data_IF_221746013250
#
_entry.id   IF_221746013250
#
_cell.length_a   1.000
_cell.length_b   1.000
_cell.length_c   1.000
_cell.angle_alpha   90.00
_cell.angle_beta   90.00
_cell.angle_gamma   90.00
#
_symmetry.space_group_name_H-M   'P 1'
#
loop_
_entity.id
_entity.type
_entity.pdbx_description
1 polymer ?
#
# COMPACT_ATOMS: atom_id res chain seq x y z
N UNK A 1 -41.96 17.93 35.66
CA UNK A 1 -40.65 17.88 35.60
C UNK A 1 -40.83 17.05 34.14
N UNK A 2 -40.41 17.27 33.42
CA UNK A 2 -40.48 17.11 31.83
C UNK A 2 -39.68 15.79 31.61
N UNK A 3 -39.60 14.85 31.03
CA UNK A 3 -38.83 13.60 30.72
C UNK A 3 -38.11 14.39 29.64
N UNK A 4 -37.18 14.53 29.58
CA UNK A 4 -36.23 14.49 28.35
C UNK A 4 -35.73 13.12 27.63
N UNK A 5 -36.18 12.82 26.74
CA UNK A 5 -35.82 11.70 25.49
C UNK A 5 -34.56 11.94 24.86
N UNK A 6 -33.33 11.31 24.99
CA UNK A 6 -32.35 12.05 24.70
C UNK A 6 -32.27 10.92 23.36
N UNK A 7 -32.37 11.61 21.68
CA UNK A 7 -32.19 11.50 20.86
C UNK A 7 -31.16 10.04 20.54
N UNK A 8 -31.30 8.85 19.94
CA UNK A 8 -30.51 8.17 19.18
C UNK A 8 -29.62 8.63 18.12
N UNK A 9 -28.35 8.41 18.93
CA UNK A 9 -27.51 9.29 17.70
C UNK A 9 -27.26 8.14 16.60
N UNK A 10 -26.99 7.92 15.50
CA UNK A 10 -27.32 7.07 14.10
C UNK A 10 -25.31 6.41 14.14
N UNK A 11 -25.94 5.29 14.46
CA UNK A 11 -24.29 4.15 13.97
C UNK A 11 -23.03 4.94 13.33
N UNK A 12 -22.18 5.55 13.73
CA UNK A 12 -20.86 5.45 12.92
C UNK A 12 -20.10 4.26 12.50
N UNK A 13 -20.75 4.05 10.95
CA UNK A 13 -19.61 3.33 10.20
C UNK A 13 -18.25 3.48 10.92
N UNK A 14 -18.14 2.18 11.64
CA UNK A 14 -16.69 2.18 12.15
C UNK A 14 -15.47 2.20 11.20
N UNK A 15 -14.65 3.11 10.06
CA UNK A 15 -14.14 3.10 9.78
C UNK A 15 -12.68 3.68 10.65
N UNK A 16 -11.81 3.02 11.09
CA UNK A 16 -10.58 4.50 11.56
C UNK A 16 -10.65 5.49 10.57
N UNK A 17 -10.41 6.98 11.08
CA UNK A 17 -10.07 7.75 10.72
C UNK A 17 -8.29 7.65 10.06
N UNK A 18 -8.00 8.78 9.55
CA UNK A 18 -7.05 8.87 8.65
C UNK A 18 -5.68 9.25 9.96
N UNK A 19 -5.93 10.19 10.95
CA UNK A 19 -5.37 10.46 12.14
C UNK A 19 -4.81 9.14 13.02
N UNK A 20 -5.85 8.21 13.01
CA UNK A 20 -5.74 6.85 13.71
C UNK A 20 -4.80 6.20 12.99
N UNK A 21 -4.44 5.82 11.79
CA UNK A 21 -3.76 5.23 10.92
C UNK A 21 -1.97 5.73 11.26
N UNK A 22 -2.05 7.20 10.91
CA UNK A 22 -1.04 8.09 11.11
C UNK A 22 -0.25 7.75 12.90
N UNK A 23 -1.08 7.30 13.98
CA UNK A 23 -0.59 6.94 14.84
C UNK A 23 -0.08 6.14 15.02
N UNK A 24 -0.53 4.88 14.40
CA UNK A 24 0.31 3.47 14.20
C UNK A 24 1.34 3.90 14.21
N UNK A 25 2.27 3.00 14.67
CA UNK A 25 3.99 3.45 15.31
C UNK A 25 4.60 2.11 14.16
N UNK A 26 4.78 2.16 13.00
CA UNK A 26 5.93 0.87 12.35
C UNK A 26 6.48 1.31 12.51
N UNK A 27 7.52 1.30 13.54
CA UNK A 27 8.66 1.55 14.03
C UNK A 27 9.68 0.13 13.88
N UNK A 28 10.73 0.05 12.94
CA UNK A 28 11.53 -0.97 12.74
C UNK A 28 11.05 -1.59 11.43
N UNK A 29 10.56 -1.01 10.80
CA UNK A 29 9.96 -1.95 9.23
C UNK A 29 10.98 -2.79 8.63
N UNK A 30 10.94 -3.76 8.15
CA UNK A 30 12.28 -4.53 7.54
C UNK A 30 11.89 -5.85 6.82
N UNK A 31 12.12 -5.32 5.19
CA UNK A 31 11.87 -6.44 4.20
C UNK A 31 12.52 -7.43 4.36
N UNK A 32 13.62 -7.82 4.89
CA UNK A 32 13.68 -9.01 5.17
C UNK A 32 12.91 -10.23 5.82
N UNK A 33 11.74 -8.95 6.50
CA UNK A 33 10.75 -10.36 6.73
C UNK A 33 9.83 -10.91 6.10
N UNK A 34 9.89 -10.48 5.19
CA UNK A 34 9.12 -11.02 3.52
C UNK A 34 9.80 -12.16 2.98
N UNK A 35 11.33 -12.50 3.14
CA UNK A 35 12.18 -13.31 2.88
C UNK A 35 12.14 -13.38 2.07
N UNK A 36 12.37 -12.73 0.57
CA UNK A 36 12.02 -12.47 -0.39
C UNK A 36 13.78 -12.57 -1.47
N UNK A 37 14.07 -13.09 -2.38
CA UNK A 37 15.35 -12.91 -2.74
C UNK A 37 16.04 -11.67 -2.69
N UNK A 38 17.38 -12.31 -2.22
CA UNK A 38 18.58 -11.45 -1.65
C UNK A 38 19.01 -10.12 -2.67
N UNK A 39 18.87 -9.95 -3.67
CA UNK A 39 18.76 -8.81 -4.59
C UNK A 39 17.88 -7.94 -5.14
N UNK A 40 16.16 -8.60 -4.62
CA UNK A 40 15.28 -7.86 -4.55
C UNK A 40 14.88 -7.36 -3.09
N UNK A 41 15.17 -8.03 -1.96
CA UNK A 41 15.44 -7.06 -0.92
C UNK A 41 16.76 -6.02 -0.67
N UNK A 42 17.37 -6.16 -1.47
CA UNK A 42 18.72 -5.35 -0.81
C UNK A 42 18.73 -4.02 -2.05
N UNK A 43 17.57 -3.93 -3.03
CA UNK A 43 16.95 -3.27 -4.00
C UNK A 43 15.85 -2.28 -3.01
N UNK A 44 14.86 -2.95 -2.88
CA UNK A 44 14.11 -2.74 -1.81
C UNK A 44 14.39 -1.74 -0.61
N UNK A 45 15.20 -2.52 0.34
CA UNK A 45 16.08 -1.52 1.30
C UNK A 45 16.65 -0.14 0.95
N UNK A 46 17.63 -0.34 -0.68
CA UNK A 46 18.06 0.67 -0.68
C UNK A 46 17.13 2.14 -1.07
N UNK A 47 15.82 1.60 -1.89
CA UNK A 47 14.88 2.58 -2.30
C UNK A 47 14.38 3.11 -1.00
N UNK A 48 14.20 2.37 0.60
CA UNK A 48 13.61 2.84 1.75
C UNK A 48 14.50 4.03 2.03
N UNK A 49 15.46 3.45 2.03
CA UNK A 49 16.72 4.84 2.14
C UNK A 49 16.57 6.04 1.67
N UNK A 50 16.57 5.63 0.87
CA UNK A 50 16.10 6.94 -1.11
C UNK A 50 15.35 7.66 -0.70
N UNK A 51 14.13 7.02 -0.22
CA UNK A 51 12.77 7.99 0.16
C UNK A 51 12.81 8.65 1.25
N UNK A 52 13.58 8.25 2.66
CA UNK A 52 13.87 8.77 3.55
C UNK A 52 14.41 9.98 3.45
N UNK A 53 15.76 9.88 2.88
CA UNK A 53 16.87 11.35 2.21
C UNK A 53 15.86 12.63 1.62
N UNK A 54 14.70 11.91 0.62
CA UNK A 54 14.00 12.72 -0.20
C UNK A 54 12.98 13.21 0.82
N UNK A 55 12.41 12.64 1.65
CA UNK A 55 11.93 13.33 2.85
C UNK A 55 12.04 14.36 3.48
N UNK A 56 13.39 13.82 4.18
CA UNK A 56 14.52 15.03 4.69
C UNK A 56 14.84 16.04 3.97
N UNK A 57 15.19 15.88 2.84
CA UNK A 57 15.22 16.85 1.53
C UNK A 57 14.22 17.94 1.48
N UNK A 58 12.91 17.51 1.97
CA UNK A 58 12.06 18.23 1.69
C UNK A 58 11.06 17.95 0.30
N UNK A 59 11.79 16.75 -0.58
CA UNK A 59 11.55 16.57 -2.08
C UNK A 59 10.15 15.45 -2.05
N UNK A 60 8.85 16.21 -1.39
CA UNK A 60 8.20 15.32 -1.24
C UNK A 60 6.97 14.57 -2.57
N UNK A 61 7.04 15.24 -3.87
CA UNK A 61 6.93 14.28 -4.62
C UNK A 61 7.72 13.33 -5.12
N UNK A 62 8.91 13.52 -4.62
CA UNK A 62 9.90 11.94 -4.94
C UNK A 62 9.55 11.36 -4.04
N UNK A 63 9.10 11.39 -2.85
CA UNK A 63 8.96 10.39 -1.63
C UNK A 63 7.70 9.98 -2.04
N UNK A 64 6.60 10.55 -2.50
CA UNK A 64 5.26 9.88 -2.98
C UNK A 64 5.24 8.73 -4.15
N UNK A 65 6.10 9.20 -5.15
CA UNK A 65 6.14 8.78 -6.10
C UNK A 65 6.99 7.42 -5.99
N UNK A 66 8.33 7.38 -5.28
CA UNK A 66 8.83 6.51 -4.94
C UNK A 66 8.10 5.39 -3.87
N UNK A 67 7.52 5.96 -3.06
CA UNK A 67 6.51 4.72 -1.98
C UNK A 67 5.95 4.32 -2.73
N UNK A 68 4.88 4.59 -3.65
CA UNK A 68 3.90 4.05 -4.75
C UNK A 68 5.06 2.77 -5.54
N UNK A 69 6.13 3.51 -6.05
CA UNK A 69 7.02 2.36 -6.87
C UNK A 69 6.99 1.31 -5.96
N UNK A 70 7.76 1.75 -4.60
CA UNK A 70 8.43 0.40 -4.02
C UNK A 70 7.07 -0.45 -3.16
N UNK A 71 6.00 -0.37 -2.80
CA UNK A 71 4.84 -0.35 -2.53
C UNK A 71 4.64 -2.18 -4.31
N UNK A 72 4.85 -1.42 -5.13
CA UNK A 72 4.20 -2.32 -6.41
C UNK A 72 5.55 -3.23 -6.38
N UNK A 73 6.80 -3.17 -6.01
CA UNK A 73 7.93 -3.97 -6.04
C UNK A 73 8.40 -4.80 -4.80
N UNK A 74 7.62 -4.41 -3.70
CA UNK A 74 7.29 -4.84 -2.54
C UNK A 74 5.99 -6.58 -2.98
N UNK A 75 5.24 -5.69 -3.25
CA UNK A 75 4.39 -6.64 -3.73
C UNK A 75 4.58 -7.80 -4.75
N UNK A 76 4.91 -7.22 -5.60
CA UNK A 76 5.65 -8.33 -6.63
C UNK A 76 6.58 -9.17 -6.49
N UNK A 77 7.32 -8.93 -5.54
CA UNK A 77 8.15 -9.94 -4.57
C UNK A 77 7.68 -10.87 -3.89
N UNK A 78 6.72 -10.33 -3.23
CA UNK A 78 5.38 -11.41 -2.59
C UNK A 78 4.62 -13.18 -3.45
N UNK A 79 4.35 -11.98 -4.45
CA UNK A 79 3.96 -13.33 -5.11
C UNK A 79 4.73 -13.26 -6.07
N UNK A 80 5.58 -13.34 -6.62
CA UNK A 80 7.06 -14.44 -7.13
C UNK A 80 7.54 -15.30 -6.16
N UNK A 81 7.27 -15.14 -4.71
CA UNK A 81 7.56 -16.14 -3.97
C UNK A 81 6.54 -17.31 -3.91
N UNK A 82 5.15 -16.64 -4.20
CA UNK A 82 4.11 -17.60 -3.76
C UNK A 82 2.99 -17.39 -5.09
N UNK A 83 3.47 -17.98 -5.95
CA UNK A 83 2.95 -17.54 -7.42
C UNK A 83 1.60 -18.26 -7.78
N UNK A 84 1.48 -19.51 -6.92
CA UNK A 84 0.49 -20.08 -6.93
C UNK A 84 -1.32 -19.87 -5.99
N UNK A 85 -0.80 -18.78 -5.01
CA UNK A 85 -1.66 -18.40 -4.23
C UNK A 85 -2.00 -16.98 -4.47
N UNK A 86 -1.50 -16.46 -5.70
CA UNK A 86 -1.96 -15.34 -6.18
C UNK A 86 -2.25 -15.46 -7.29
N UNK A 87 -2.02 -16.41 -8.23
CA UNK A 87 -2.49 -16.67 -9.53
C UNK A 87 -4.13 -17.30 -9.30
N UNK A 88 -4.28 -17.80 -8.38
CA UNK A 88 -5.50 -19.05 -7.83
C UNK A 88 -6.65 -17.63 -7.19
N UNK A 89 -6.61 -16.10 -6.54
CA UNK A 89 -7.05 -15.39 -6.39
C UNK A 89 -7.95 -15.35 -7.30
N UNK A 90 -9.62 -14.86 -7.03
CA UNK A 90 -10.52 -14.48 -7.90
C UNK A 90 -10.01 -12.99 -8.47
N UNK A 91 -9.96 -12.21 -7.47
CA UNK A 91 -9.49 -10.82 -8.02
C UNK A 91 -7.99 -10.90 -8.72
N UNK A 92 -7.66 -11.76 -8.99
CA UNK A 92 -6.25 -11.85 -9.87
C UNK A 92 -6.94 -10.48 -11.59
N UNK A 93 -6.11 -10.63 -11.92
CA UNK A 93 -6.20 -9.95 -13.70
C UNK A 93 -6.23 -11.04 -14.74
N UNK A 94 -7.48 -10.98 -15.21
CA UNK A 94 -7.65 -11.99 -16.70
C UNK A 94 -7.06 -11.54 -17.81
N UNK A 95 -7.01 -11.98 -18.77
CA UNK A 95 -7.14 -11.20 -20.32
C UNK A 95 -8.21 -11.66 -20.89
N UNK A 96 -8.54 -11.38 -22.23
CA UNK A 96 -9.77 -11.14 -23.13
C UNK A 96 -10.32 -12.68 -23.43
N UNK A 97 -9.30 -14.01 -22.88
CA UNK A 97 -9.89 -15.35 -22.85
C UNK A 97 -9.72 -16.03 -21.65
N UNK A 98 -10.07 -14.88 -20.44
CA UNK A 98 -10.51 -15.73 -18.87
C UNK A 98 -8.64 -15.81 -18.23
N UNK A 99 -7.60 -15.89 -18.73
CA UNK A 99 -6.48 -16.33 -18.33
C UNK A 99 -5.88 -15.32 -17.61
N UNK A 100 -5.49 -15.93 -16.29
CA UNK A 100 -4.50 -14.78 -15.56
C UNK A 100 -3.19 -14.50 -16.53
N UNK A 101 -3.21 -13.04 -16.18
CA UNK A 101 -2.40 -12.28 -16.64
C UNK A 101 -0.75 -12.95 -16.53
N UNK A 102 0.55 -12.69 -16.74
CA UNK A 102 1.88 -12.98 -16.20
C UNK A 102 1.98 -11.37 -15.24
N UNK A 103 2.49 -11.79 -14.16
CA UNK A 103 3.07 -10.42 -12.77
C UNK A 103 3.75 -9.57 -13.39
N UNK A 104 4.64 -9.66 -14.73
CA UNK A 104 4.79 -8.25 -15.55
C UNK A 104 3.86 -7.25 -15.80
N UNK A 105 2.47 -7.61 -16.34
CA UNK A 105 1.55 -6.93 -16.46
C UNK A 105 0.51 -7.06 -15.53
N UNK A 106 0.43 -6.98 -14.67
CA UNK A 106 -0.23 -6.84 -13.36
C UNK A 106 -0.04 -5.62 -13.05
N UNK A 107 -0.92 -4.83 -12.49
CA UNK A 107 -0.75 -3.14 -11.99
C UNK A 107 -0.79 -3.32 -10.51
N UNK A 108 0.07 -2.19 -10.04
CA UNK A 108 0.13 -2.33 -8.78
C UNK A 108 -1.47 -2.04 -8.06
N UNK A 109 -2.78 -1.68 -8.79
CA UNK A 109 -4.01 -1.98 -7.89
C UNK A 109 -4.26 -3.36 -7.87
N UNK A 110 -4.34 -4.30 -9.13
CA UNK A 110 -4.21 -6.09 -9.01
C UNK A 110 -3.70 -6.24 -7.56
N UNK A 111 -2.22 -5.91 -8.01
CA UNK A 111 -1.47 -6.67 -6.57
C UNK A 111 -2.12 -6.13 -5.43
N UNK A 112 -2.49 -5.25 -4.77
CA UNK A 112 -3.20 -4.52 -3.80
C UNK A 112 -4.34 -5.33 -3.90
N UNK A 113 -4.65 -5.28 -4.71
CA UNK A 113 -6.71 -6.49 -4.25
C UNK A 113 -6.48 -7.66 -4.09
N UNK A 114 -5.24 -8.37 -4.97
CA UNK A 114 -5.14 -9.63 -4.20
C UNK A 114 -4.14 -9.95 -3.32
N UNK A 115 -3.50 -8.79 -2.46
CA UNK A 115 -2.89 -8.91 -1.46
C UNK A 115 -4.31 -9.17 -0.40
N UNK A 116 -5.28 -8.13 -0.07
CA UNK A 116 -5.98 -8.07 0.78
C UNK A 116 -6.79 -9.17 0.90
N UNK A 117 -7.38 -9.40 -0.65
CA UNK A 117 -8.05 -11.11 -0.45
C UNK A 117 -7.19 -12.04 -0.27
N UNK A 118 -6.19 -12.47 -0.21
CA UNK A 118 -5.25 -13.53 0.37
C UNK A 118 -4.73 -12.49 2.21
N UNK A 119 -5.43 -11.77 2.60
CA UNK A 119 -6.01 -11.25 3.59
C UNK A 119 -4.28 -10.95 4.35
N UNK A 120 -3.52 -10.70 3.63
CA UNK A 120 -1.69 -10.35 3.89
C UNK A 120 -1.76 -8.50 4.01
N UNK A 121 -3.17 -7.62 3.57
CA UNK A 121 -3.20 -6.86 3.97
C UNK A 121 -4.67 -6.12 4.35
N UNK A 122 -4.83 -5.06 5.43
CA UNK A 122 -6.10 -5.05 6.42
C UNK A 122 -6.79 -3.61 5.67
N UNK A 123 -7.94 -3.81 5.79
CA UNK A 123 -8.79 -3.02 5.04
C UNK A 123 -7.96 -1.27 4.67
N UNK A 124 -8.26 -1.47 6.05
CA UNK A 124 -7.39 0.17 5.40
C UNK A 124 -6.24 0.46 5.17
N UNK A 125 -5.15 -0.56 4.93
CA UNK A 125 -3.77 -0.47 4.48
C UNK A 125 -4.31 -1.00 3.07
N UNK A 126 -4.92 -1.62 2.27
CA UNK A 126 -6.02 -1.69 0.83
C UNK A 126 -6.29 -0.42 0.67
N UNK A 127 -7.21 0.52 0.97
CA UNK A 127 -7.60 1.59 1.16
C UNK A 127 -6.65 2.97 0.69
N UNK A 128 -5.61 2.79 1.23
CA UNK A 128 -4.80 4.05 1.85
C UNK A 128 -3.53 3.51 0.85
N UNK A 129 -3.48 2.02 0.10
CA UNK A 129 -2.36 2.11 -0.47
C UNK A 129 -3.14 1.95 -2.38
N UNK A 130 -4.28 2.41 -2.36
CA UNK A 130 -4.96 2.56 -3.57
C UNK A 130 -5.14 4.57 -3.79
N UNK A 131 -5.08 4.81 -2.52
CA UNK A 131 -4.68 6.28 -2.78
C UNK A 131 -3.23 6.57 -3.19
N UNK A 132 -2.40 6.12 -2.08
CA UNK A 132 -0.93 5.64 -2.67
C UNK A 132 -0.45 5.66 -3.81
N UNK A 133 -1.03 4.38 -4.99
CA UNK A 133 -1.17 4.34 -6.15
C UNK A 133 -1.33 5.48 -7.36
N UNK A 134 -2.76 5.94 -6.67
CA UNK A 134 -3.69 7.43 -7.77
C UNK A 134 -2.18 8.56 -7.53
N UNK A 135 -1.87 8.71 -5.96
CA UNK A 135 -0.74 9.91 -6.25
C UNK A 135 0.50 9.42 -6.85
N UNK A 136 1.42 8.14 -6.98
CA UNK A 136 2.08 7.85 -7.85
C UNK A 136 1.81 8.04 -9.13
N UNK A 137 0.56 8.30 -9.93
CA UNK A 137 0.07 8.29 -10.77
C UNK A 137 0.69 10.22 -11.67
N UNK A 138 1.14 10.88 -10.31
CA UNK A 138 1.39 12.29 -10.35
C UNK A 138 2.79 12.22 -11.34
N UNK A 139 3.70 11.20 -11.42
CA UNK A 139 4.75 10.92 -12.21
C UNK A 139 4.61 11.52 -13.68
N UNK A 140 3.25 11.29 -13.62
CA UNK A 140 2.76 12.11 -15.45
C UNK A 140 2.92 13.99 -14.98
N UNK A 141 3.55 14.82 -15.54
CA UNK A 141 3.60 15.80 -15.29
C UNK A 141 1.97 16.71 -15.81
N UNK A 142 1.21 16.35 -17.07
CA UNK A 142 0.46 16.77 -17.50
C UNK A 142 -1.20 16.27 -16.27
N UNK A 143 -0.88 15.34 -16.01
CA UNK A 143 -1.94 14.37 -14.59
C UNK A 143 -1.65 15.56 -13.37
N UNK A 144 -0.46 15.90 -13.02
CA UNK A 144 0.10 16.52 -11.70
C UNK A 144 -0.81 18.37 -12.11
N UNK A 145 -0.75 18.57 -13.27
CA UNK A 145 -1.02 19.75 -13.87
C UNK A 145 -2.43 20.12 -13.67
N UNK A 146 -3.06 18.86 -14.28
CA UNK A 146 -4.42 19.23 -14.37
C UNK A 146 -5.50 19.17 -12.83
N UNK A 147 -4.86 18.57 -12.24
CA UNK A 147 -5.26 18.25 -10.98
C UNK A 147 -4.51 19.46 -9.98
N UNK A 148 -4.07 20.09 -10.11
CA UNK A 148 -3.78 21.49 -9.50
C UNK A 148 -2.37 20.32 -7.87
N UNK A 149 -2.50 19.48 -8.26
CA UNK A 149 -1.39 18.66 -7.25
C UNK A 149 0.15 19.40 -6.59
N UNK A 150 -0.13 19.46 -5.24
CA UNK A 150 1.29 20.01 -4.76
C UNK A 150 1.00 18.96 -3.39
N UNK A 151 2.75 18.54 -3.64
CA UNK A 151 2.69 17.37 -2.61
C UNK A 151 2.95 18.21 -1.55
N UNK A 152 2.46 18.44 0.06
CA UNK A 152 2.88 18.59 1.23
C UNK A 152 3.99 17.76 2.13
N UNK A 153 4.35 18.03 3.14
CA UNK A 153 5.26 16.68 3.99
C UNK A 153 4.07 16.12 4.49
N UNK A 154 2.47 16.31 4.73
CA UNK A 154 1.51 15.73 5.49
C UNK A 154 1.68 14.17 4.71
N UNK A 155 1.00 14.79 3.57
CA UNK A 155 0.60 14.11 2.14
C UNK A 155 1.77 12.85 2.10
N UNK A 156 3.19 13.72 1.61
CA UNK A 156 4.45 12.56 1.83
C UNK A 156 4.72 11.48 3.07
N UNK A 157 4.27 12.50 4.23
CA UNK A 157 4.02 11.60 5.52
C UNK A 157 2.92 10.06 5.14
N UNK A 158 1.96 10.47 5.28
CA UNK A 158 0.68 9.49 4.89
C UNK A 158 1.27 8.41 3.73
N UNK A 159 2.00 9.09 2.77
CA UNK A 159 2.19 7.73 1.46
C UNK A 159 3.45 6.79 2.21
N UNK A 160 4.11 7.32 3.14
CA UNK A 160 5.23 6.44 3.64
C UNK A 160 4.84 5.77 5.11
N UNK A 161 3.32 6.28 5.41
CA UNK A 161 3.28 5.39 6.08
C UNK A 161 2.37 4.63 5.82
N UNK A 162 1.67 4.59 4.82
CA UNK A 162 1.12 3.17 3.97
C UNK A 162 2.21 2.13 3.22
N UNK A 163 3.25 2.50 2.93
CA UNK A 163 4.17 1.77 2.43
C UNK A 163 4.55 0.96 3.74
N UNK A 164 5.00 1.34 4.65
CA UNK A 164 5.45 0.89 6.18
C UNK A 164 4.40 -0.03 6.50
N UNK A 165 3.12 0.22 6.68
CA UNK A 165 1.80 -0.79 6.85
C UNK A 165 1.62 -1.54 6.40
N UNK A 166 1.70 -1.71 5.02
CA UNK A 166 1.87 -2.51 3.89
C UNK A 166 3.10 -3.75 4.25
N UNK A 167 4.27 -3.40 4.26
CA UNK A 167 5.32 -3.99 4.55
C UNK A 167 5.52 -4.92 5.98
N UNK A 168 4.88 -4.07 6.71
CA UNK A 168 4.80 -4.33 8.14
C UNK A 168 3.94 -5.88 8.48
N UNK A 169 2.48 -5.20 7.74
CA UNK A 169 0.84 -6.30 7.01
C UNK A 169 1.23 -7.57 6.77
N UNK A 170 2.11 -7.27 5.40
CA UNK A 170 2.77 -8.25 4.65
C UNK A 170 3.84 -9.47 5.71
N UNK A 171 4.91 -8.92 5.93
CA UNK A 171 5.70 -9.61 7.12
C UNK A 171 4.76 -10.43 8.46
N UNK A 172 3.81 -9.87 8.39
CA UNK A 172 3.10 -10.75 9.65
C UNK A 172 2.68 -12.11 8.91
N UNK A 173 2.13 -11.79 7.80
CA UNK A 173 0.41 -12.70 7.00
C UNK A 173 1.29 -13.65 5.90
N UNK A 174 2.28 -13.27 5.31
CA UNK A 174 3.37 -14.09 4.55
C UNK A 174 3.22 -15.36 5.01
N UNK A 175 3.83 -15.99 6.33
CA UNK A 175 3.90 -17.04 6.07
C UNK A 175 2.32 -18.03 6.80
N UNK A 176 1.33 -17.28 6.89
CA UNK A 176 -0.14 -17.98 6.43
C UNK A 176 -0.86 -18.15 5.14
N UNK A 177 -0.11 -18.03 3.88
CA UNK A 177 -0.25 -18.20 2.76
C UNK A 177 -0.10 -19.93 2.56
N UNK A 178 -1.50 -20.30 2.16
CA UNK A 178 -1.61 -21.86 2.31
C UNK A 178 -1.96 -22.29 3.44
N UNK A 179 -1.36 -22.34 4.55
CA UNK A 179 -2.20 -22.26 5.72
C UNK A 179 -3.59 -22.78 6.08
#
# INVERSE_FOLDING_TARGET
MDKVEIDETPASNGGENEDEFLRREFTNVSIAKLGLEGPVTDVLEQRIKEIEKCFFGKAYLAVILMAGSTLEGTLLGVANKHPKAFNSASSSPKDGGGKVKQFHDWTLSAFIDVAHQLRLVQHDTLRFSHTLRDFRNYIHPFQQMSTGFSPTEHTAKLCLQVLRAAVYELGQNVGKIGT
#
